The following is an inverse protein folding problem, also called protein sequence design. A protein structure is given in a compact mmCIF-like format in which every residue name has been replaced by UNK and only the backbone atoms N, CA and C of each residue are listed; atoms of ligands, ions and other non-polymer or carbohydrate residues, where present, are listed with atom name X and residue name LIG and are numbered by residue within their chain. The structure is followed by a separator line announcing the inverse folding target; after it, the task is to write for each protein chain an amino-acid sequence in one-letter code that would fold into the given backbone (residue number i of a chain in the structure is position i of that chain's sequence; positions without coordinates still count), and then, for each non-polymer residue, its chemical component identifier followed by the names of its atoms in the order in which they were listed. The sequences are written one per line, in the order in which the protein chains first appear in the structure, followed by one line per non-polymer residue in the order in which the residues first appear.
data_IF_434485838565
#
_entry.id   IF_434485838565
#
_cell.length_a   1.000
_cell.length_b   1.000
_cell.length_c   1.000
_cell.angle_alpha   90.00
_cell.angle_beta   90.00
_cell.angle_gamma   90.00
#
_symmetry.space_group_name_H-M   'P 1'
#
loop_
_entity.id
_entity.type
_entity.pdbx_description
1 polymer ?
#
# COMPACT_ATOMS: atom_id res chain seq x y z
N UNK A 1 -1.40 -42.02 1.46
CA UNK A 1 -1.58 -40.45 1.23
C UNK A 1 -0.94 -39.62 0.54
N UNK A 2 0.12 -39.69 0.20
CA UNK A 2 0.51 -38.70 -0.63
C UNK A 2 0.87 -39.10 -2.51
N UNK A 3 0.12 -40.49 -2.06
CA UNK A 3 -0.36 -40.94 -3.57
C UNK A 3 -1.26 -39.43 -4.16
N UNK A 4 -1.92 -39.33 -4.30
CA UNK A 4 -2.78 -37.95 -4.44
C UNK A 4 -1.87 -36.90 -4.78
N UNK A 5 -0.76 -36.33 -4.36
CA UNK A 5 0.18 -35.44 -4.52
C UNK A 5 1.46 -35.68 -5.53
N UNK A 6 0.65 -35.35 -6.86
CA UNK A 6 2.14 -35.28 -7.62
C UNK A 6 2.80 -34.26 -7.78
N UNK A 7 4.13 -34.27 -8.30
CA UNK A 7 4.25 -33.07 -8.43
C UNK A 7 4.28 -32.23 -9.32
N UNK A 8 3.06 -32.57 -10.19
CA UNK A 8 3.16 -31.66 -11.39
C UNK A 8 1.77 -30.81 -10.48
N UNK A 9 1.30 -31.40 -9.99
CA UNK A 9 -0.14 -30.62 -9.01
C UNK A 9 0.64 -29.50 -8.32
N UNK A 10 1.62 -30.20 -7.93
CA UNK A 10 2.33 -29.26 -6.51
C UNK A 10 3.07 -28.09 -7.50
N UNK A 11 3.33 -28.14 -8.22
CA UNK A 11 4.36 -27.35 -9.41
C UNK A 11 2.70 -26.60 -9.85
N UNK A 12 1.97 -26.51 -10.60
CA UNK A 12 0.95 -26.13 -10.39
C UNK A 12 -0.03 -25.03 -9.68
N UNK A 13 -0.45 -25.70 -8.18
CA UNK A 13 -0.49 -24.67 -7.36
C UNK A 13 0.23 -23.81 -7.14
N UNK A 14 1.97 -23.98 -7.14
CA UNK A 14 2.79 -22.80 -6.87
C UNK A 14 3.00 -22.09 -7.87
N UNK A 15 2.44 -22.05 -9.21
CA UNK A 15 2.67 -21.21 -9.93
C UNK A 15 0.83 -19.88 -10.11
N UNK A 16 0.11 -20.89 -9.52
CA UNK A 16 -1.28 -19.89 -9.45
C UNK A 16 -0.92 -18.94 -8.03
N UNK A 17 0.08 -19.73 -7.00
CA UNK A 17 0.37 -18.63 -5.76
C UNK A 17 0.94 -17.53 -6.80
N UNK A 18 2.04 -17.76 -7.25
CA UNK A 18 2.75 -16.70 -7.79
C UNK A 18 2.15 -15.88 -8.68
N UNK A 19 1.28 -16.13 -9.48
CA UNK A 19 0.30 -15.46 -10.52
C UNK A 19 -0.69 -14.47 -9.51
N UNK A 20 -1.30 -15.28 -8.32
CA UNK A 20 -2.02 -14.36 -7.68
C UNK A 20 -0.85 -13.27 -6.73
N UNK A 21 0.33 -13.48 -6.51
CA UNK A 21 0.89 -12.77 -5.58
C UNK A 21 1.13 -11.41 -6.78
N UNK A 22 1.47 -11.49 -7.88
CA UNK A 22 1.95 -10.71 -8.91
C UNK A 22 0.75 -9.66 -8.90
N UNK A 23 -0.74 -10.74 -9.37
CA UNK A 23 -1.71 -9.90 -9.28
C UNK A 23 -1.98 -8.59 -8.20
N UNK A 24 -1.45 -9.38 -6.99
CA UNK A 24 -2.20 -8.71 -5.60
C UNK A 24 -1.31 -7.02 -5.81
N UNK A 25 0.07 -7.60 -6.01
CA UNK A 25 1.01 -7.05 -6.22
C UNK A 25 0.61 -5.73 -7.29
N UNK A 26 0.19 -6.09 -8.34
CA UNK A 26 -0.18 -5.31 -9.11
C UNK A 26 -1.11 -3.94 -8.99
N UNK A 27 -2.28 -4.77 -8.40
CA UNK A 27 -3.50 -4.14 -7.46
C UNK A 27 -3.08 -3.00 -6.87
N UNK A 28 -2.05 -3.19 -5.67
CA UNK A 28 -1.42 -2.30 -5.00
C UNK A 28 -0.94 -1.26 -5.24
N UNK A 29 0.05 -1.62 -6.60
CA UNK A 29 0.67 -0.62 -7.16
C UNK A 29 -0.40 0.85 -7.79
N UNK A 30 -1.90 0.15 -7.92
CA UNK A 30 -2.52 1.02 -8.91
C UNK A 30 -3.28 2.10 -7.46
N UNK A 31 -3.37 1.16 -6.66
CA UNK A 31 -4.18 2.41 -5.68
C UNK A 31 -3.25 3.24 -5.38
N UNK A 32 -3.49 4.49 -5.11
CA UNK A 32 -2.84 5.65 -4.82
C UNK A 32 -3.37 6.65 -3.84
N UNK A 33 -2.72 7.11 -2.50
CA UNK A 33 -3.18 7.50 -1.02
C UNK A 33 -2.14 9.09 -1.74
N UNK A 34 -3.10 10.02 -1.40
CA UNK A 34 -1.88 11.51 -1.07
C UNK A 34 -2.54 12.03 0.01
N UNK A 35 -1.46 12.33 1.60
CA UNK A 35 -1.03 13.26 2.12
C UNK A 35 -0.57 14.69 1.48
N UNK A 36 -1.39 15.36 2.57
CA UNK A 36 -1.05 16.82 2.06
C UNK A 36 -0.65 17.38 3.50
N UNK A 37 0.17 18.83 3.57
CA UNK A 37 0.82 19.10 4.65
C UNK A 37 1.25 20.70 4.08
N UNK A 38 0.67 21.53 5.83
CA UNK A 38 0.81 23.19 5.56
C UNK A 38 -0.38 23.71 4.75
N UNK A 39 -1.78 23.13 4.60
CA UNK A 39 -2.08 23.42 3.91
C UNK A 39 -2.81 22.94 2.72
N UNK A 40 -1.80 22.16 2.50
CA UNK A 40 -1.53 22.02 0.78
C UNK A 40 -0.83 22.33 0.15
N UNK A 41 0.32 23.13 0.65
CA UNK A 41 1.45 23.33 0.30
C UNK A 41 2.37 22.41 -0.61
N UNK A 42 2.23 20.92 0.71
CA UNK A 42 2.97 19.98 0.19
C UNK A 42 1.75 18.92 -0.14
N UNK A 43 2.20 18.04 -1.04
CA UNK A 43 1.33 16.65 -1.47
C UNK A 43 2.39 15.62 -1.77
N UNK A 44 2.10 14.70 -1.17
CA UNK A 44 2.99 13.53 -1.17
C UNK A 44 2.20 12.50 -1.77
N UNK A 45 2.33 11.88 -2.67
CA UNK A 45 1.45 10.57 -3.16
C UNK A 45 2.11 9.70 -3.11
N UNK A 46 1.62 8.32 -2.64
CA UNK A 46 2.05 7.13 -2.70
C UNK A 46 0.88 5.75 -3.41
N UNK A 47 1.51 4.89 -3.62
CA UNK A 47 0.80 3.82 -4.31
C UNK A 47 0.62 2.71 -2.61
N UNK A 48 -0.22 1.62 -2.74
CA UNK A 48 -0.66 0.89 -1.58
C UNK A 48 0.78 0.05 -1.39
N UNK A 49 1.95 -0.37 -2.57
CA UNK A 49 3.30 -1.03 -1.99
C UNK A 49 3.96 -0.15 -0.98
N UNK A 50 3.50 1.23 -0.83
CA UNK A 50 4.53 1.85 -0.37
C UNK A 50 5.32 2.41 -0.93
N UNK A 51 5.19 2.77 -2.08
CA UNK A 51 6.38 3.64 -3.07
C UNK A 51 5.50 5.25 -3.05
N UNK A 52 6.88 5.86 -2.97
CA UNK A 52 6.35 7.36 -2.79
C UNK A 52 6.30 7.50 -4.91
N UNK A 53 5.53 8.27 -5.31
CA UNK A 53 5.48 7.94 -6.73
C UNK A 53 5.55 9.97 -7.54
N UNK A 54 4.58 10.42 -6.30
CA UNK A 54 4.95 12.07 -6.86
C UNK A 54 4.83 12.84 -6.12
N UNK A 55 5.41 14.12 -5.59
CA UNK A 55 5.33 14.70 -4.55
C UNK A 55 5.24 16.27 -5.37
N UNK A 56 4.34 17.35 -4.68
CA UNK A 56 4.52 18.45 -5.27
C UNK A 56 4.67 19.45 -3.91
N UNK A 57 5.36 20.80 -4.76
CA UNK A 57 5.55 21.16 -3.58
C UNK A 57 5.70 22.58 -3.92
N UNK A 58 4.34 23.82 -3.10
CA UNK A 58 4.31 25.13 -3.70
C UNK A 58 5.36 25.64 -3.81
N UNK A 59 5.47 26.48 -4.87
CA UNK A 59 7.19 27.42 -4.96
C UNK A 59 7.22 28.64 -3.49
N UNK A 60 6.23 29.02 -2.97
CA UNK A 60 5.88 29.89 -1.89
C UNK A 60 6.65 29.11 -0.67
N UNK A 61 6.88 27.85 -0.58
CA UNK A 61 7.23 27.38 0.55
C UNK A 61 9.14 27.29 0.69
N UNK A 62 9.54 26.90 -0.99
CA UNK A 62 10.71 26.77 -1.59
C UNK A 62 11.72 28.06 -0.68
N UNK A 63 11.12 28.93 -0.12
CA UNK A 63 12.49 29.70 0.43
C UNK A 63 12.02 29.52 2.16
N UNK A 64 11.41 29.02 2.53
CA UNK A 64 11.60 28.67 3.96
C UNK A 64 11.89 27.49 4.09
N UNK A 65 13.37 26.56 4.19
CA UNK A 65 13.96 25.85 3.92
C UNK A 65 13.28 25.26 5.21
N UNK A 66 13.47 25.56 6.39
CA UNK A 66 13.24 24.50 7.68
C UNK A 66 12.09 24.32 7.66
N UNK A 67 10.72 25.37 6.85
CA UNK A 67 9.06 24.97 7.12
C UNK A 67 9.07 23.80 6.19
N UNK A 68 9.76 23.86 5.25
CA UNK A 68 10.08 22.78 3.72
C UNK A 68 9.76 21.65 4.24
N UNK A 69 11.28 21.31 5.38
CA UNK A 69 11.80 19.72 5.78
C UNK A 69 10.82 19.92 6.67
N UNK A 70 9.94 20.89 7.83
CA UNK A 70 9.03 19.71 8.63
C UNK A 70 7.72 19.36 7.96
N UNK A 71 7.51 19.78 6.93
CA UNK A 71 6.05 19.88 6.19
C UNK A 71 6.69 18.56 5.26
N UNK A 72 7.80 18.29 4.65
CA UNK A 72 7.90 17.14 4.04
C UNK A 72 8.03 16.13 4.89
N UNK A 73 8.21 15.97 6.01
CA UNK A 73 8.38 14.85 6.92
C UNK A 73 7.26 14.48 7.45
N UNK A 74 6.32 15.68 7.54
CA UNK A 74 4.81 15.17 8.10
C UNK A 74 4.26 14.78 7.01
N UNK A 75 4.06 15.40 5.80
CA UNK A 75 3.92 14.29 4.73
C UNK A 75 3.94 12.85 4.47
N UNK A 76 5.17 12.83 4.36
CA UNK A 76 5.61 11.76 4.36
C UNK A 76 5.05 11.05 5.19
N UNK A 77 5.48 11.03 6.21
CA UNK A 77 5.67 10.17 7.62
C UNK A 77 3.40 9.87 7.02
N UNK A 78 2.76 10.71 7.13
CA UNK A 78 1.06 10.61 6.74
C UNK A 78 0.33 9.80 5.95
N UNK A 79 1.78 9.83 4.44
CA UNK A 79 1.28 9.02 3.65
C UNK A 79 1.62 7.45 4.05
N UNK A 80 2.65 7.45 4.74
CA UNK A 80 3.25 6.16 4.99
C UNK A 80 2.14 5.55 5.80
N UNK A 81 1.60 6.17 6.54
CA UNK A 81 0.58 5.97 7.65
C UNK A 81 -0.44 5.96 6.71
N UNK A 82 -0.79 6.17 5.84
CA UNK A 82 -2.18 6.07 5.34
C UNK A 82 -2.08 4.26 4.46
N UNK A 83 -0.60 4.12 3.89
CA UNK A 83 -0.24 3.04 3.23
C UNK A 83 -0.38 2.04 4.01
N UNK A 84 0.07 1.79 5.35
CA UNK A 84 -0.37 0.93 6.12
C UNK A 84 -1.40 0.77 6.45
N UNK A 85 -2.51 1.55 6.55
CA UNK A 85 -3.35 1.87 7.15
C UNK A 85 -4.35 0.89 5.80
N UNK A 86 -4.31 1.32 4.74
CA UNK A 86 -4.82 0.15 3.81
C UNK A 86 -4.07 -1.26 3.31
N UNK A 87 -3.22 -1.27 3.99
CA UNK A 87 -2.49 -2.51 3.94
C UNK A 87 -3.43 -3.51 5.25
N UNK A 88 -3.26 -2.86 6.69
CA UNK A 88 -4.40 -3.44 7.25
C UNK A 88 -5.82 -4.06 6.91
N UNK A 89 -6.49 -2.82 6.49
CA UNK A 89 -7.99 -2.47 5.88
C UNK A 89 -8.02 -3.65 4.98
N UNK A 90 -7.15 -4.46 3.83
CA UNK A 90 -7.22 -5.01 2.91
C UNK A 90 -7.00 -6.91 3.51
N UNK A 91 -5.84 -6.48 4.66
CA UNK A 91 -5.90 -7.75 5.21
C UNK A 91 -7.47 -8.40 6.03
N UNK A 92 -7.89 -7.20 6.91
CA UNK A 92 -8.90 -7.72 7.39
C UNK A 92 -9.94 -7.98 6.58
N UNK A 93 -10.11 -7.49 5.17
CA UNK A 93 -11.32 -7.53 4.44
C UNK A 93 -11.43 -9.18 4.39
N UNK A 94 -9.69 -9.65 3.48
CA UNK A 94 -9.67 -11.10 2.92
C UNK A 94 -9.49 -11.96 4.44
N UNK A 95 -9.32 -11.60 5.99
CA UNK A 95 -10.01 -12.33 6.44
C UNK A 95 -11.24 -12.15 7.09
N UNK A 96 -11.62 -11.28 6.93
CA UNK A 96 -13.40 -10.91 6.74
C UNK A 96 -14.06 -12.04 6.07
N UNK A 97 -13.95 -12.41 5.10
CA UNK A 97 -14.79 -13.01 4.48
C UNK A 97 -14.26 -14.65 4.96
N UNK A 98 -13.53 -14.76 5.61
CA UNK A 98 -12.85 -16.01 5.42
C UNK A 98 -13.40 -16.08 7.60
N UNK A 99 -14.21 -15.29 8.18
CA UNK A 99 -14.18 -14.63 9.61
C UNK A 99 -15.23 -16.15 10.51
N UNK A 100 -14.44 -16.92 10.58
CA UNK A 100 -15.32 -18.58 11.63
C UNK A 100 -16.13 -18.03 12.42
N UNK A 101 -15.83 -16.42 13.30
CA UNK A 101 -17.04 -16.65 13.92
C UNK A 101 -18.35 -15.37 13.76
N UNK A 102 -18.28 -15.51 12.44
CA UNK A 102 -19.35 -15.02 11.82
C UNK A 102 -19.54 -13.73 12.77
N UNK A 103 -18.49 -13.13 13.03
CA UNK A 103 -19.38 -12.20 13.55
C UNK A 103 -19.75 -11.24 12.81
N UNK A 104 -20.75 -10.61 12.59
CA UNK A 104 -21.22 -9.86 12.33
C UNK A 104 -21.48 -8.99 13.17
#
# INVERSE_FOLDING_TARGET
MFEGLDMGKMGQMMEELQSKAKEMEAQQKSVTMTAKAGGGMIEITANGAGEIIDMTIDDSILDDKESLQILLISAINDVLKMVEDNKKSQAMNMMGGMNPFGMK
#
